data_IF_813350420657
#
_entry.id   IF_813350420657
#
_cell.length_a   1.000
_cell.length_b   1.000
_cell.length_c   1.000
_cell.angle_alpha   90.00
_cell.angle_beta   90.00
_cell.angle_gamma   90.00
#
_symmetry.space_group_name_H-M   'P 1'
#
loop_
_entity.id
_entity.type
_entity.pdbx_description
1 polymer ?
#
# COMPACT_ATOMS: atom_id res chain seq x y z
N UNK A 1 -0.75 37.31 -24.81
CA UNK A 1 -1.82 36.42 -24.30
C UNK A 1 -0.26 35.67 -23.11
N UNK A 2 -0.43 35.78 -21.68
CA UNK A 2 0.74 35.18 -20.99
C UNK A 2 0.19 33.61 -21.43
N UNK A 3 1.08 32.63 -22.07
CA UNK A 3 1.34 31.28 -21.90
C UNK A 3 1.96 31.05 -20.56
N UNK A 4 1.21 30.75 -19.52
CA UNK A 4 1.51 29.90 -18.36
C UNK A 4 2.50 28.72 -18.73
N UNK A 5 3.60 28.59 -18.54
CA UNK A 5 4.29 27.40 -18.71
C UNK A 5 3.17 26.10 -17.54
N UNK A 6 2.64 25.11 -18.03
CA UNK A 6 2.11 24.01 -17.81
C UNK A 6 2.71 24.28 -15.89
N UNK A 7 1.94 23.94 -15.30
CA UNK A 7 2.62 23.62 -14.36
C UNK A 7 3.11 22.25 -14.27
N UNK A 8 4.83 22.10 -13.53
CA UNK A 8 4.76 20.50 -13.19
C UNK A 8 3.92 19.84 -12.46
N UNK A 9 3.45 18.86 -12.91
CA UNK A 9 2.76 17.89 -11.90
C UNK A 9 3.82 17.06 -10.89
N UNK A 10 2.50 17.49 -9.96
CA UNK A 10 3.06 16.10 -8.51
C UNK A 10 2.69 14.71 -8.67
N UNK A 11 3.30 14.05 -8.97
CA UNK A 11 3.73 12.69 -9.59
C UNK A 11 4.34 11.96 -8.17
N UNK A 12 3.59 10.93 -7.67
CA UNK A 12 4.22 10.41 -6.63
C UNK A 12 4.33 8.41 -6.90
N UNK A 13 5.48 7.96 -6.52
CA UNK A 13 5.34 6.69 -7.25
C UNK A 13 5.51 5.48 -5.80
N UNK A 14 5.33 4.63 -5.73
CA UNK A 14 5.94 3.73 -4.60
C UNK A 14 5.81 2.18 -5.40
N UNK A 15 6.43 1.36 -4.81
CA UNK A 15 6.08 0.12 -4.40
C UNK A 15 7.07 -1.49 -5.27
N UNK A 16 6.80 -2.46 -5.26
CA UNK A 16 7.93 -3.83 -5.46
C UNK A 16 7.09 -4.53 -6.18
N UNK A 17 7.44 -4.47 -7.39
CA UNK A 17 7.61 -6.40 -8.40
C UNK A 17 8.78 -6.85 -8.17
N UNK A 18 7.99 -8.29 -8.19
CA UNK A 18 9.06 -9.99 -7.94
C UNK A 18 9.25 -10.46 -8.82
N UNK A 19 10.24 -10.58 -9.31
CA UNK A 19 10.34 -11.74 -10.48
C UNK A 19 10.24 -12.93 -10.13
N UNK A 20 11.06 -13.26 -9.26
CA UNK A 20 11.27 -14.31 -9.12
C UNK A 20 12.33 -15.37 -9.39
N UNK A 21 13.04 -15.24 -10.29
CA UNK A 21 14.35 -15.59 -10.66
C UNK A 21 15.33 -14.84 -11.24
N UNK A 22 16.60 -14.92 -11.26
CA UNK A 22 17.76 -14.42 -12.50
C UNK A 22 17.28 -14.46 -13.63
N UNK A 23 17.14 -15.54 -14.46
CA UNK A 23 16.83 -15.13 -15.37
C UNK A 23 15.52 -14.51 -15.79
N UNK A 24 14.61 -14.63 -15.70
CA UNK A 24 13.48 -13.05 -15.42
C UNK A 24 13.70 -12.06 -15.33
N UNK A 25 14.60 -11.58 -14.25
CA UNK A 25 15.33 -10.45 -13.62
C UNK A 25 15.98 -9.97 -14.97
N UNK A 26 16.69 -10.30 -15.58
CA UNK A 26 18.04 -10.48 -16.41
C UNK A 26 17.20 -10.12 -18.06
N UNK A 27 16.07 -10.35 -18.32
CA UNK A 27 15.47 -10.37 -19.18
C UNK A 27 14.66 -9.22 -18.73
N UNK A 28 13.89 -8.86 -17.90
CA UNK A 28 13.21 -7.62 -17.69
C UNK A 28 14.23 -6.21 -17.70
N UNK A 29 15.48 -6.56 -17.58
CA UNK A 29 16.32 -6.03 -16.94
C UNK A 29 17.05 -5.27 -18.65
N UNK A 30 16.99 -6.14 -19.33
CA UNK A 30 17.47 -5.70 -20.87
C UNK A 30 16.36 -5.56 -21.32
N UNK A 31 15.31 -5.77 -21.67
CA UNK A 31 13.90 -5.20 -21.77
C UNK A 31 13.76 -3.83 -21.97
N UNK A 32 14.00 -3.66 -19.97
CA UNK A 32 13.82 -2.07 -20.01
C UNK A 32 15.22 -1.36 -20.56
N UNK A 33 16.14 -1.51 -20.76
CA UNK A 33 17.18 -0.98 -21.33
C UNK A 33 16.48 -0.86 -22.69
N UNK A 34 16.38 -1.72 -23.52
CA UNK A 34 15.66 -1.69 -25.29
C UNK A 34 14.67 -0.26 -24.97
N UNK A 35 13.66 -0.36 -24.27
CA UNK A 35 13.11 0.13 -24.27
C UNK A 35 13.35 1.89 -24.25
N UNK A 36 14.24 1.98 -23.25
CA UNK A 36 14.79 3.30 -22.79
C UNK A 36 15.47 3.39 -24.30
N UNK A 37 16.45 2.77 -24.63
CA UNK A 37 17.72 3.16 -25.89
C UNK A 37 16.60 3.37 -27.17
N UNK A 38 15.66 2.82 -27.54
CA UNK A 38 14.43 2.84 -28.52
C UNK A 38 13.18 3.40 -28.87
N UNK A 39 12.83 4.40 -27.60
CA UNK A 39 11.12 5.02 -27.36
C UNK A 39 11.36 5.90 -26.44
N UNK A 40 11.87 5.55 -25.41
CA UNK A 40 11.73 6.35 -23.99
C UNK A 40 12.62 7.87 -24.04
N UNK A 41 13.88 7.02 -24.32
CA UNK A 41 15.21 8.07 -24.23
C UNK A 41 15.30 8.85 -22.89
N UNK A 42 14.88 9.63 -22.19
CA UNK A 42 15.28 10.57 -21.42
C UNK A 42 13.92 11.27 -20.74
N UNK A 43 12.59 10.19 -21.39
CA UNK A 43 11.66 10.89 -21.19
C UNK A 43 10.88 9.74 -20.11
N UNK A 44 11.46 8.82 -19.21
CA UNK A 44 11.03 8.07 -17.76
C UNK A 44 11.31 8.89 -17.00
N UNK A 45 11.13 8.83 -16.09
CA UNK A 45 11.36 8.97 -14.19
C UNK A 45 12.46 8.41 -13.73
N UNK A 46 12.56 7.23 -14.05
CA UNK A 46 13.66 6.39 -13.09
C UNK A 46 14.58 5.82 -13.80
N UNK A 47 15.81 5.58 -13.27
CA UNK A 47 16.67 4.67 -14.09
C UNK A 47 16.60 3.15 -13.95
N UNK A 48 17.41 2.49 -14.21
CA UNK A 48 17.10 0.59 -13.74
C UNK A 48 18.21 0.59 -12.44
N UNK A 49 19.40 1.47 -12.56
CA UNK A 49 19.99 1.16 -10.92
C UNK A 49 19.50 1.75 -10.38
N UNK A 50 18.36 2.88 -9.94
CA UNK A 50 17.47 3.31 -9.11
C UNK A 50 16.03 2.24 -8.72
N UNK A 51 16.17 1.45 -9.71
CA UNK A 51 15.22 0.56 -9.25
C UNK A 51 15.39 -1.26 -9.18
N UNK A 52 16.14 -1.54 -10.05
CA UNK A 52 16.40 -2.87 -10.40
C UNK A 52 17.54 -3.22 -8.60
N UNK A 53 17.03 -4.37 -8.15
CA UNK A 53 17.47 -4.79 -7.00
C UNK A 53 17.58 -6.63 -7.51
N UNK A 54 19.19 -6.71 -7.33
CA UNK A 54 19.79 -8.20 -8.08
C UNK A 54 19.76 -9.26 -7.00
N UNK A 55 20.07 -8.57 -5.70
CA UNK A 55 20.04 -9.93 -4.05
C UNK A 55 18.60 -10.70 -3.92
N UNK A 56 17.50 -9.88 -4.94
CA UNK A 56 16.46 -10.38 -4.30
C UNK A 56 15.49 -10.24 -5.41
N UNK A 57 16.10 -10.01 -6.76
CA UNK A 57 15.37 -10.48 -7.80
C UNK A 57 14.16 -9.40 -8.33
N UNK A 58 14.49 -8.06 -8.17
CA UNK A 58 13.36 -7.15 -8.03
C UNK A 58 13.15 -5.82 -8.62
N UNK A 59 12.07 -5.39 -8.62
CA UNK A 59 12.03 -3.65 -8.89
C UNK A 59 11.41 -3.36 -7.76
N UNK A 60 11.85 -2.12 -6.83
CA UNK A 60 11.67 -1.44 -5.73
C UNK A 60 11.56 -0.41 -6.40
N UNK A 61 10.19 0.48 -6.40
CA UNK A 61 9.76 2.10 -6.35
C UNK A 61 10.38 2.50 -4.86
N UNK A 62 11.34 3.56 -5.00
CA UNK A 62 11.07 3.95 -3.35
C UNK A 62 9.87 5.08 -3.15
N UNK A 63 9.19 5.29 -2.48
CA UNK A 63 7.98 6.33 -2.31
C UNK A 63 8.77 7.94 -2.08
N UNK A 64 8.79 8.29 -3.51
CA UNK A 64 9.31 9.94 -4.04
C UNK A 64 8.03 11.07 -4.36
N UNK A 65 8.11 11.58 -3.83
CA UNK A 65 7.44 13.05 -4.82
C UNK A 65 8.07 13.60 -6.08
N UNK A 66 8.07 13.89 -7.08
CA UNK A 66 8.77 14.03 -7.92
C UNK A 66 7.47 14.99 -8.99
N UNK A 67 8.36 16.43 -9.27
CA UNK A 67 7.40 17.92 -10.14
C UNK A 67 8.00 17.21 -11.46
N UNK A 68 6.86 16.80 -12.36
CA UNK A 68 7.22 16.42 -14.11
C UNK A 68 6.14 17.01 -14.28
N UNK A 69 6.14 16.01 -15.98
CA UNK A 69 5.35 16.22 -17.00
C UNK A 69 4.05 15.77 -16.99
N UNK A 70 3.20 15.36 -17.77
CA UNK A 70 2.33 14.80 -18.55
C UNK A 70 2.78 13.52 -19.32
N UNK A 71 3.55 13.86 -19.98
CA UNK A 71 4.66 13.06 -20.94
C UNK A 71 5.23 12.13 -19.96
N UNK A 72 6.00 12.35 -19.05
CA UNK A 72 6.99 11.88 -18.41
C UNK A 72 5.68 10.73 -17.63
N UNK A 73 5.08 11.33 -16.78
CA UNK A 73 3.65 10.49 -16.35
C UNK A 73 3.08 9.41 -16.98
N UNK A 74 3.00 9.66 -18.31
CA UNK A 74 2.41 8.52 -18.96
C UNK A 74 3.92 7.44 -19.72
N UNK A 75 4.76 7.76 -20.27
CA UNK A 75 5.92 6.73 -20.02
C UNK A 75 6.31 6.32 -19.26
N UNK A 76 6.42 6.72 -18.13
CA UNK A 76 6.84 5.86 -16.93
C UNK A 76 5.61 4.67 -16.61
N UNK A 77 4.36 5.37 -16.65
CA UNK A 77 3.78 4.32 -16.21
C UNK A 77 3.16 3.17 -17.58
N UNK A 78 3.38 3.83 -18.57
CA UNK A 78 3.56 2.64 -19.49
C UNK A 78 4.26 1.71 -19.50
N UNK A 79 6.13 2.05 -18.96
CA UNK A 79 7.26 1.63 -18.78
C UNK A 79 6.78 0.25 -17.77
N UNK A 80 6.41 0.79 -16.59
CA UNK A 80 6.36 0.26 -15.62
C UNK A 80 5.05 -1.12 -16.16
N UNK A 81 3.86 -0.73 -16.45
CA UNK A 81 3.23 -1.31 -16.65
C UNK A 81 3.25 -2.74 -17.41
N UNK A 82 3.97 -2.53 -18.26
CA UNK A 82 4.79 -3.30 -19.44
C UNK A 82 6.02 -4.43 -18.67
N UNK A 83 6.78 -3.88 -17.46
CA UNK A 83 7.50 -4.38 -16.97
C UNK A 83 6.78 -5.51 -15.94
N UNK A 84 5.47 -4.99 -15.45
CA UNK A 84 5.09 -5.78 -14.52
C UNK A 84 4.16 -7.20 -14.57
N UNK A 85 4.34 -7.29 -15.98
CA UNK A 85 3.75 -8.60 -16.89
C UNK A 85 4.67 -9.78 -16.49
N UNK A 86 5.48 -9.09 -16.51
CA UNK A 86 7.27 -10.40 -16.25
C UNK A 86 6.95 -10.72 -14.74
N UNK A 87 6.84 -10.10 -13.70
CA UNK A 87 6.44 -10.34 -12.26
C UNK A 87 5.39 -11.49 -11.75
N UNK A 88 6.04 -12.17 -10.80
CA UNK A 88 5.10 -13.14 -9.90
C UNK A 88 4.80 -12.47 -8.81
N UNK A 89 4.68 -11.18 -8.48
CA UNK A 89 3.45 -10.86 -6.74
C UNK A 89 4.05 -9.44 -7.32
N UNK A 90 3.75 -8.69 -6.73
CA UNK A 90 3.81 -7.07 -6.06
C UNK A 90 3.07 -6.05 -6.98
N UNK A 91 3.43 -4.85 -6.59
CA UNK A 91 2.66 -3.69 -7.28
C UNK A 91 3.29 -2.45 -7.06
N UNK A 92 3.79 -1.92 -8.46
CA UNK A 92 3.19 0.00 -7.93
C UNK A 92 2.64 0.51 -8.31
N UNK A 93 2.01 1.40 -6.55
CA UNK A 93 1.46 2.62 -6.68
C UNK A 93 2.08 3.65 -7.65
N UNK A 94 1.03 4.54 -8.56
CA UNK A 94 1.41 5.63 -9.16
C UNK A 94 0.38 6.45 -8.84
N UNK A 95 0.46 7.78 -8.49
CA UNK A 95 -0.48 8.93 -8.45
C UNK A 95 -0.11 10.12 -8.84
N UNK A 96 -1.01 10.64 -9.67
CA UNK A 96 -0.91 12.06 -9.82
C UNK A 96 -2.05 12.90 -8.79
N UNK A 97 -1.26 13.83 -7.87
CA UNK A 97 -1.84 14.45 -6.90
C UNK A 97 -2.15 16.04 -7.45
N UNK A 98 -2.71 17.06 -7.54
CA UNK A 98 -2.77 18.25 -7.57
C UNK A 98 -3.69 19.01 -6.09
N UNK A 99 -3.66 19.61 -5.49
CA UNK A 99 -3.97 20.51 -4.26
C UNK A 99 -4.83 19.51 -3.37
N UNK A 100 -3.87 18.34 -2.66
CA UNK A 100 -4.00 17.43 -2.59
C UNK A 100 -5.54 16.33 -2.41
N UNK A 101 -6.02 16.56 -4.14
CA UNK A 101 -6.83 14.94 -4.47
C UNK A 101 -5.54 14.57 -5.65
N UNK A 102 -6.59 13.50 -5.49
CA UNK A 102 -6.02 12.23 -6.64
C UNK A 102 -6.55 12.85 -8.05
N UNK A 103 -5.94 13.30 -9.14
CA UNK A 103 -6.28 12.99 -10.69
C UNK A 103 -6.16 12.01 -11.34
N UNK A 104 -5.23 11.10 -10.97
CA UNK A 104 -4.84 9.90 -11.96
C UNK A 104 -4.10 9.00 -10.88
N UNK A 105 -4.71 7.06 -11.08
CA UNK A 105 -3.84 6.69 -10.61
C UNK A 105 -4.06 5.24 -10.98
N UNK A 106 -2.75 4.65 -10.56
CA UNK A 106 -2.63 3.21 -11.37
C UNK A 106 -2.45 2.36 -10.07
N UNK A 107 -2.55 1.45 -9.74
CA UNK A 107 -2.39 0.25 -9.12
C UNK A 107 -1.83 -0.60 -10.28
N UNK A 108 -0.61 -0.69 -10.33
CA UNK A 108 0.45 -0.97 -11.47
C UNK A 108 0.93 -2.79 -11.17
N UNK A 109 0.53 -3.79 -11.36
CA UNK A 109 0.80 -5.22 -10.88
C UNK A 109 0.78 -6.21 -12.36
N UNK A 110 1.32 -7.43 -11.89
CA UNK A 110 0.89 -8.75 -12.88
C UNK A 110 -0.17 -8.76 -13.57
N UNK A 111 -0.94 -9.16 -14.37
CA UNK A 111 -2.50 -9.21 -14.16
C UNK A 111 -1.73 -10.47 -15.76
N UNK A 112 -1.11 -11.79 -15.87
CA UNK A 112 -0.96 -12.94 -16.42
C UNK A 112 -1.19 -13.94 -15.80
N UNK A 113 -1.32 -15.31 -16.68
CA UNK A 113 -1.67 -16.44 -16.78
C UNK A 113 -0.61 -17.39 -15.71
N UNK A 114 0.12 -16.53 -15.13
CA UNK A 114 1.37 -17.59 -14.34
C UNK A 114 0.51 -17.91 -13.07
N UNK A 115 1.19 -19.00 -12.52
CA UNK A 115 -0.03 -19.91 -11.83
C UNK A 115 0.04 -19.02 -10.50
N UNK A 116 1.30 -18.48 -9.80
CA UNK A 116 1.10 -17.71 -8.77
C UNK A 116 -0.07 -16.08 -8.70
N UNK A 117 0.35 -15.75 -10.15
CA UNK A 117 -0.50 -14.07 -10.08
C UNK A 117 -1.94 -14.92 -10.56
N UNK A 118 -2.30 -15.73 -10.98
CA UNK A 118 -4.03 -15.96 -11.29
C UNK A 118 -4.94 -16.80 -10.56
N UNK A 119 -3.79 -17.45 -9.67
CA UNK A 119 -4.22 -17.82 -8.32
C UNK A 119 -4.35 -16.22 -6.98
N UNK A 120 -3.50 -15.52 -6.88
CA UNK A 120 -3.77 -14.19 -6.12
C UNK A 120 -4.99 -13.60 -6.47
N UNK A 121 -4.94 -13.47 -8.15
CA UNK A 121 -6.14 -12.70 -8.37
C UNK A 121 -7.38 -12.90 -7.87
N UNK A 122 -7.47 -14.14 -8.15
CA UNK A 122 -8.90 -15.45 -8.17
C UNK A 122 -9.10 -14.95 -6.39
N UNK A 123 -7.98 -15.35 -5.68
CA UNK A 123 -8.31 -14.97 -4.05
C UNK A 123 -8.99 -13.92 -3.57
N UNK A 124 -8.05 -12.48 -4.30
CA UNK A 124 -8.85 -11.43 -4.16
C UNK A 124 -10.17 -10.96 -4.65
N UNK A 125 -10.32 -11.80 -5.88
CA UNK A 125 -12.29 -11.65 -6.10
C UNK A 125 -12.87 -12.22 -5.19
N UNK A 126 -12.67 -13.77 -5.12
CA UNK A 126 -13.22 -13.94 -3.60
C UNK A 126 -13.60 -13.63 -2.67
N UNK A 127 -12.59 -12.41 -2.09
CA UNK A 127 -12.85 -11.95 -1.07
C UNK A 127 -13.69 -11.07 -1.24
N UNK A 128 -13.68 -9.63 -2.62
CA UNK A 128 -14.86 -9.38 -2.70
C UNK A 128 -16.37 -9.40 -2.87
N UNK A 129 -16.33 -11.01 -3.34
CA UNK A 129 -17.49 -11.50 -3.07
C UNK A 129 -18.32 -12.28 -1.90
N UNK A 130 -17.45 -12.46 -0.89
CA UNK A 130 -17.43 -12.55 0.20
C UNK A 130 -17.17 -14.85 0.48
N UNK A 131 -16.65 -15.18 -0.48
CA UNK A 131 -16.25 -15.96 -0.74
C UNK A 131 -15.27 -16.12 0.40
N UNK A 132 -14.92 -16.62 1.76
CA UNK A 132 -13.58 -16.63 2.57
C UNK A 132 -13.14 -17.57 2.74
N UNK A 133 -13.29 -18.54 2.67
CA UNK A 133 -12.97 -19.69 2.22
C UNK A 133 -12.49 -20.18 0.91
N UNK A 134 -12.85 -20.23 -0.09
CA UNK A 134 -12.62 -20.11 -1.06
C UNK A 134 -11.01 -19.82 -1.61
N UNK A 135 -11.47 -18.31 -0.98
CA UNK A 135 -10.11 -16.97 -0.79
C UNK A 135 -8.89 -17.59 -0.14
N UNK A 136 -8.81 -18.00 0.92
CA UNK A 136 -8.09 -18.47 1.50
C UNK A 136 -7.40 -20.10 0.83
N UNK A 137 -7.92 -20.99 0.20
CA UNK A 137 -7.31 -21.25 -0.40
C UNK A 137 -6.81 -21.25 -1.56
N UNK A 138 -7.36 -20.29 -2.57
CA UNK A 138 -6.83 -19.34 -3.92
C UNK A 138 -5.64 -19.10 -3.36
N UNK A 139 -5.62 -18.27 -1.91
CA UNK A 139 -4.42 -17.34 -1.74
C UNK A 139 -2.85 -18.10 -1.14
N UNK A 140 -3.32 -19.25 -0.86
CA UNK A 140 -2.58 -20.29 -0.06
C UNK A 140 -2.01 -21.17 -1.16
N UNK A 141 -2.16 -21.39 -2.48
CA UNK A 141 -2.12 -21.74 -3.31
C UNK A 141 -0.98 -21.01 -4.45
N UNK A 142 -1.30 -19.73 -4.12
CA UNK A 142 -0.56 -18.68 -5.11
C UNK A 142 0.81 -18.31 -3.85
N UNK A 143 0.78 -18.04 -2.56
CA UNK A 143 1.86 -18.73 -1.66
C UNK A 143 2.84 -20.04 -2.21
N UNK A 144 2.30 -21.13 -2.57
CA UNK A 144 2.56 -22.28 -2.93
C UNK A 144 3.73 -22.13 -4.03
N UNK A 145 2.84 -21.31 -5.31
CA UNK A 145 4.06 -21.30 -6.70
C UNK A 145 4.73 -20.09 -6.12
N UNK A 146 4.64 -19.19 -5.08
CA UNK A 146 5.66 -18.07 -4.95
C UNK A 146 5.48 -17.86 -3.82
N UNK A 147 6.19 -18.23 -2.73
CA UNK A 147 6.75 -18.21 -1.23
C UNK A 147 7.06 -16.64 -0.77
N UNK A 148 7.82 -15.97 -1.77
CA UNK A 148 7.85 -14.38 -1.15
C UNK A 148 6.60 -13.75 -2.02
N UNK A 149 5.35 -13.67 -2.15
CA UNK A 149 3.92 -13.32 -2.37
C UNK A 149 3.26 -12.67 -1.20
N UNK A 150 4.18 -11.26 -0.73
CA UNK A 150 3.92 -10.67 0.60
C UNK A 150 2.15 -10.21 -0.05
N UNK A 151 1.68 -9.82 -0.97
CA UNK A 151 0.43 -9.68 -1.31
C UNK A 151 -0.74 -10.41 -0.76
N UNK A 152 -0.44 -12.00 -1.29
CA UNK A 152 -1.13 -13.16 -0.84
C UNK A 152 -1.25 -13.76 1.02
N UNK A 153 -0.01 -12.74 1.23
CA UNK A 153 -0.29 -13.30 2.67
C UNK A 153 -0.53 -11.91 3.37
N UNK A 154 -0.64 -10.91 3.00
CA UNK A 154 -1.65 -9.75 3.43
C UNK A 154 -3.37 -10.11 3.09
N UNK A 155 -3.74 -10.69 1.97
CA UNK A 155 -4.51 -10.86 1.99
C UNK A 155 -5.49 -11.91 2.45
N UNK A 156 -4.75 -13.01 2.57
CA UNK A 156 -5.27 -14.42 3.33
C UNK A 156 -5.01 -13.78 5.06
N UNK A 157 -4.41 -12.53 5.29
CA UNK A 157 -4.38 -12.65 6.63
C UNK A 157 -5.57 -11.57 6.75
N UNK A 158 -6.01 -10.53 5.89
CA UNK A 158 -7.68 -10.10 6.03
C UNK A 158 -8.61 -11.02 5.59
N UNK A 159 -8.27 -12.26 5.21
CA UNK A 159 -9.45 -13.55 5.08
C UNK A 159 -9.42 -14.38 6.51
N UNK A 160 -8.33 -14.66 6.84
CA UNK A 160 -8.33 -14.87 8.55
C UNK A 160 -8.72 -14.53 9.60
N UNK A 161 -8.45 -13.08 9.53
CA UNK A 161 -9.13 -11.82 10.33
C UNK A 161 -10.78 -11.73 10.38
N UNK A 162 -11.39 -12.02 9.19
CA UNK A 162 -12.53 -12.03 8.57
C UNK A 162 -13.35 -12.73 8.85
N UNK A 163 -12.67 -14.34 9.33
CA UNK A 163 -13.02 -15.54 9.60
C UNK A 163 -12.89 -15.90 11.03
N UNK A 164 -12.36 -15.14 12.27
CA UNK A 164 -11.94 -14.76 13.47
C UNK A 164 -10.93 -15.80 13.42
N UNK A 165 -10.22 -16.49 12.51
CA UNK A 165 -9.06 -16.85 13.07
C UNK A 165 -7.52 -15.97 12.99
N UNK A 166 -7.64 -14.99 14.36
CA UNK A 166 -6.52 -13.96 14.69
C UNK A 166 -5.35 -14.33 14.73
N UNK A 167 -4.91 -16.03 15.57
CA UNK A 167 -3.33 -16.32 15.48
C UNK A 167 -2.98 -16.63 14.16
N UNK A 168 -3.58 -17.43 13.02
CA UNK A 168 -3.13 -16.76 11.64
C UNK A 168 -3.17 -15.89 10.79
N UNK A 169 -4.03 -14.92 10.71
CA UNK A 169 -4.13 -13.26 10.28
C UNK A 169 -2.81 -12.74 11.19
N UNK A 170 -2.55 -13.39 12.30
CA UNK A 170 -1.01 -12.22 13.02
C UNK A 170 0.09 -13.09 11.95
N UNK A 171 0.21 -14.33 12.16
CA UNK A 171 0.74 -14.65 11.12
C UNK A 171 1.41 -14.83 9.65
N UNK A 172 0.25 -14.71 8.83
CA UNK A 172 0.36 -13.96 7.50
C UNK A 172 0.56 -12.58 7.32
N UNK A 173 0.03 -11.64 8.49
CA UNK A 173 0.11 -10.36 8.25
C UNK A 173 2.39 -10.03 8.66
N UNK A 174 2.44 -10.53 9.76
CA UNK A 174 4.07 -10.66 10.20
C UNK A 174 5.02 -11.39 8.70
N UNK A 175 4.31 -12.33 8.07
CA UNK A 175 5.18 -13.04 6.80
C UNK A 175 4.97 -12.17 5.48
N UNK A 176 4.03 -10.89 5.57
CA UNK A 176 3.80 -10.06 4.49
C UNK A 176 4.96 -9.30 5.06
N UNK A 177 4.82 -8.27 6.15
CA UNK A 177 5.72 -7.66 6.45
C UNK A 177 7.06 -8.15 6.22
N UNK A 178 7.77 -9.57 6.31
CA UNK A 178 8.88 -9.79 6.50
C UNK A 178 9.50 -9.65 5.51
N UNK A 179 8.09 -9.55 3.87
CA UNK A 179 8.78 -9.93 3.04
C UNK A 179 8.60 -8.49 2.05
N UNK A 180 7.68 -7.70 2.55
CA UNK A 180 7.67 -5.89 2.00
C UNK A 180 7.29 -5.29 2.93
N UNK A 181 8.60 -4.73 4.15
CA UNK A 181 8.26 -4.09 5.42
C UNK A 181 7.84 -2.41 4.65
N UNK A 182 7.61 -2.25 3.33
CA UNK A 182 7.22 -0.93 3.45
C UNK A 182 5.61 -0.52 2.89
N UNK A 183 4.82 -1.83 2.90
CA UNK A 183 3.61 -2.07 2.73
C UNK A 183 2.56 -1.25 3.65
N UNK A 184 2.19 -0.57 3.76
CA UNK A 184 1.27 -0.17 4.75
C UNK A 184 0.11 -0.88 5.51
N UNK A 185 -0.63 -1.85 4.21
CA UNK A 185 -1.74 -2.99 4.47
C UNK A 185 -1.66 -3.41 5.24
N UNK A 186 -0.57 -4.51 5.69
CA UNK A 186 -0.65 -5.58 6.94
C UNK A 186 0.18 -4.94 7.95
N UNK A 187 0.73 -4.08 8.28
CA UNK A 187 0.65 -3.31 9.71
C UNK A 187 -0.73 -3.02 9.60
N UNK A 188 -1.49 -2.06 9.40
CA UNK A 188 -2.96 -1.93 9.50
C UNK A 188 -3.91 -3.38 10.04
N UNK A 189 -3.94 -4.06 8.80
CA UNK A 189 -4.01 -5.54 9.28
C UNK A 189 -3.86 -5.80 10.93
N UNK A 190 -2.56 -6.26 10.95
CA UNK A 190 -2.22 -6.53 12.49
C UNK A 190 -2.49 -6.03 13.57
N UNK A 191 -2.09 -4.61 13.83
CA UNK A 191 -2.84 -3.20 14.31
C UNK A 191 -4.16 -4.15 15.17
N UNK A 192 -4.98 -4.10 13.68
CA UNK A 192 -6.03 -4.43 14.39
C UNK A 192 -6.48 -5.76 15.01
N UNK A 193 -6.19 -6.25 14.80
CA UNK A 193 -5.87 -8.37 15.18
C UNK A 193 -5.36 -8.11 16.78
N UNK A 194 -4.53 -6.89 16.96
CA UNK A 194 -4.25 -6.86 18.32
C UNK A 194 -5.01 -5.52 19.01
N UNK A 195 -5.94 -5.09 18.63
CA UNK A 195 -7.22 -4.46 18.85
C UNK A 195 -7.53 -5.19 19.75
N UNK A 196 -8.37 -6.20 18.66
CA UNK A 196 -9.18 -7.15 18.94
C UNK A 196 -9.04 -7.92 20.21
N UNK A 197 -7.69 -8.45 20.79
CA UNK A 197 -6.75 -9.33 21.46
C UNK A 197 -6.91 -7.52 22.63
N UNK A 198 -7.22 -7.01 22.63
CA UNK A 198 -6.94 -5.68 23.87
C UNK A 198 -5.42 -5.60 24.16
N UNK A 199 -4.77 -5.99 23.33
CA UNK A 199 -3.27 -5.08 22.82
C UNK A 199 -3.12 -4.15 22.67
N UNK A 200 -3.45 -3.04 23.15
CA UNK A 200 -3.74 -1.68 22.47
C UNK A 200 -2.08 -0.82 22.40
N UNK A 201 -1.29 -1.04 23.20
CA UNK A 201 0.27 -0.75 23.44
C UNK A 201 0.79 -1.41 22.36
N UNK A 202 0.93 -2.98 22.06
CA UNK A 202 1.26 -3.56 20.93
C UNK A 202 0.95 -3.20 19.44
N UNK A 203 -0.36 -2.92 19.34
CA UNK A 203 -0.92 -2.01 17.97
C UNK A 203 -0.52 -1.08 17.77
N UNK A 204 -0.32 0.24 18.66
CA UNK A 204 0.36 1.23 18.37
C UNK A 204 1.44 1.94 17.40
N UNK A 205 2.68 0.64 17.64
CA UNK A 205 3.99 0.77 16.25
C UNK A 205 3.74 0.30 15.22
N UNK A 206 1.96 -0.73 14.81
CA UNK A 206 2.23 -0.82 13.36
C UNK A 206 1.13 -0.26 13.25
N UNK A 207 0.30 1.00 13.42
CA UNK A 207 -0.86 2.19 13.18
C UNK A 207 0.39 3.31 12.71
N UNK A 208 1.74 3.02 13.40
CA UNK A 208 3.13 4.10 13.13
C UNK A 208 3.28 3.84 11.99
N UNK A 209 3.95 2.48 11.32
CA UNK A 209 3.98 2.06 9.86
C UNK A 209 3.36 2.20 9.55
N UNK A 210 1.99 2.02 9.76
CA UNK A 210 1.39 2.02 8.44
C UNK A 210 1.05 3.49 8.04
N UNK A 211 1.04 4.66 9.18
CA UNK A 211 1.07 6.26 8.61
C UNK A 211 2.07 6.26 7.75
N UNK A 212 3.37 6.05 8.21
CA UNK A 212 4.87 6.22 7.76
C UNK A 212 4.77 5.67 6.29
N UNK A 213 3.96 4.64 5.81
CA UNK A 213 4.36 3.68 4.66
C UNK A 213 2.99 4.23 3.94
N UNK A 214 2.03 4.97 4.15
CA UNK A 214 0.38 5.23 3.73
C UNK A 214 1.04 6.75 2.89
N UNK A 215 -0.07 7.17 1.54
CA UNK A 215 0.21 8.51 1.23
C UNK A 215 -1.35 9.28 2.01
N UNK A 216 -1.19 10.58 2.36
CA UNK A 216 -2.26 10.88 2.70
C UNK A 216 -3.21 11.00 1.66
N UNK A 217 -3.07 11.12 0.77
CA UNK A 217 -4.58 10.93 -0.23
C UNK A 217 -5.21 9.60 -0.31
N UNK A 218 -4.46 8.87 0.68
CA UNK A 218 -5.25 6.92 0.91
C UNK A 218 -6.13 7.14 1.97
N UNK A 219 -7.25 6.82 2.09
CA UNK A 219 -7.78 6.42 2.93
C UNK A 219 -7.32 5.60 4.58
N UNK A 220 -6.48 4.67 4.02
CA UNK A 220 -5.60 3.94 5.01
C UNK A 220 -4.56 4.74 6.27
N UNK A 221 -4.45 6.11 5.08
CA UNK A 221 -3.66 6.71 6.28
C UNK A 221 -4.51 7.30 7.63
N UNK A 222 -4.99 8.12 7.28
CA UNK A 222 -6.71 8.72 8.41
C UNK A 222 -7.14 7.59 9.27
N UNK A 223 -7.75 6.86 8.71
CA UNK A 223 -7.89 5.59 9.52
C UNK A 223 -6.89 4.98 10.24
N UNK A 224 -5.84 4.79 9.82
CA UNK A 224 -4.57 4.49 11.10
C UNK A 224 -4.29 5.37 12.01
N UNK A 225 -4.00 6.75 11.80
CA UNK A 225 -4.13 7.91 12.52
C UNK A 225 -5.47 7.91 13.89
N UNK A 226 -6.55 7.43 13.13
CA UNK A 226 -7.70 7.36 14.02
C UNK A 226 -7.80 6.07 15.05
N UNK A 227 -7.49 5.14 14.46
CA UNK A 227 -6.82 3.29 14.83
C UNK A 227 -5.70 3.58 16.09
N UNK A 228 -4.65 4.70 15.81
CA UNK A 228 -3.65 5.01 16.55
C UNK A 228 -4.16 5.50 17.97
N UNK A 229 -5.20 6.50 17.65
CA UNK A 229 -5.97 7.55 18.41
C UNK A 229 -6.73 6.69 19.43
N UNK A 230 -7.13 5.89 19.02
CA UNK A 230 -8.17 4.54 19.87
C UNK A 230 -6.82 3.53 20.79
N UNK A 231 -5.97 3.63 20.43
CA UNK A 231 -5.21 2.41 21.35
C UNK A 231 -4.51 3.57 22.20
N UNK A 232 -3.95 4.95 21.61
CA UNK A 232 -3.25 5.83 23.01
C UNK A 232 -4.35 5.83 23.90
N UNK A 233 -5.58 6.25 23.91
CA UNK A 233 -7.06 6.37 24.68
C UNK A 233 -7.03 5.17 25.47
N UNK A 234 -7.34 3.93 25.16
CA UNK A 234 -6.73 2.57 25.89
C UNK A 234 -5.80 2.39 26.79
N UNK A 235 -4.69 3.10 26.47
CA UNK A 235 -3.72 2.75 27.00
C UNK A 235 -3.21 3.96 27.46
N UNK A 236 -3.97 5.13 28.19
CA UNK A 236 -3.98 5.86 29.00
C UNK A 236 -3.14 6.97 28.56
N UNK A 237 -2.48 7.30 27.36
CA UNK A 237 -1.77 8.13 26.65
C UNK A 237 -2.46 9.29 26.09
N UNK A 238 -2.56 10.50 26.81
CA UNK A 238 -4.09 10.95 26.32
C UNK A 238 -3.16 12.04 25.53
N UNK A 239 -2.55 12.46 26.11
CA UNK A 239 -1.47 13.75 25.47
C UNK A 239 -1.28 13.24 24.07
N UNK A 240 -0.69 12.08 23.90
CA UNK A 240 -0.10 11.21 22.66
C UNK A 240 -1.52 11.49 21.70
N UNK A 241 -2.62 10.62 22.10
CA UNK A 241 -3.99 10.61 21.06
C UNK A 241 -4.61 11.59 21.01
N UNK A 242 -4.50 13.17 21.57
CA UNK A 242 -4.75 14.42 20.81
C UNK A 242 -4.36 15.16 19.67
N UNK A 243 -3.01 15.25 19.94
CA UNK A 243 -2.31 16.03 18.08
C UNK A 243 -2.93 14.79 17.11
N UNK A 244 -2.74 13.56 17.14
CA UNK A 244 -3.44 12.58 16.10
C UNK A 244 -5.18 12.84 15.82
N UNK A 245 -5.98 13.00 16.77
CA UNK A 245 -6.89 13.32 16.70
C UNK A 245 -7.73 14.60 16.17
N UNK A 246 -6.63 15.83 16.35
CA UNK A 246 -7.01 17.41 16.15
C UNK A 246 -6.47 17.22 14.57
N UNK A 247 -5.51 16.49 14.18
CA UNK A 247 -5.03 16.65 12.35
C UNK A 247 -6.30 15.72 11.70
N UNK A 248 -6.56 14.53 12.47
CA UNK A 248 -7.99 13.59 11.60
C UNK A 248 -8.96 14.87 11.33
N UNK A 249 -9.28 15.41 12.25
CA UNK A 249 -10.48 16.87 12.73
C UNK A 249 -10.63 17.39 11.79
N UNK A 250 -9.29 18.38 11.62
CA UNK A 250 -8.80 19.43 10.55
C UNK A 250 -8.62 18.96 8.64
N UNK A 251 -8.91 17.19 8.69
CA UNK A 251 -8.47 16.88 7.43
C UNK A 251 -10.69 17.19 6.65
N UNK A 252 -10.77 17.85 5.65
CA UNK A 252 -11.47 18.01 5.18
C UNK A 252 -11.69 16.57 4.43
N UNK A 253 -12.85 15.39 4.63
CA UNK A 253 -13.16 14.24 3.84
C UNK A 253 -14.33 14.88 3.05
N UNK A 254 -14.33 14.09 1.80
CA UNK A 254 -15.69 14.33 0.70
C UNK A 254 -16.39 13.04 0.99
N UNK A 255 -17.90 13.27 0.32
CA UNK A 255 -18.54 12.12 0.69
C UNK A 255 -18.30 10.83 0.03
N UNK A 256 -17.89 10.50 -0.71
CA UNK A 256 -17.25 8.96 -0.77
C UNK A 256 -15.90 8.43 -0.17
N UNK A 257 -15.04 9.69 0.84
CA UNK A 257 -14.39 9.12 2.09
C UNK A 257 -15.02 8.55 3.09
N UNK A 258 -14.53 6.92 3.22
CA UNK A 258 -14.98 5.85 3.92
C UNK A 258 -14.56 6.21 5.48
N UNK A 259 -13.43 8.00 5.93
CA UNK A 259 -13.26 7.75 7.18
C UNK A 259 -14.72 8.89 7.30
N UNK A 260 -15.31 9.35 6.75
CA UNK A 260 -16.23 10.85 6.98
C UNK A 260 -17.25 10.17 8.04
N UNK A 261 -17.42 8.59 7.63
CA UNK A 261 -18.57 8.13 9.01
C UNK A 261 -17.84 7.88 10.51
N UNK A 262 -16.47 8.17 10.70
CA UNK A 262 -16.03 7.88 11.93
C UNK A 262 -15.52 9.70 12.76
N UNK A 263 -16.00 11.16 12.07
CA UNK A 263 -16.16 12.13 12.87
C UNK A 263 -16.71 12.20 13.97
N UNK A 264 -17.66 11.48 14.29
CA UNK A 264 -17.91 11.78 15.71
C UNK A 264 -17.68 10.89 16.86
N UNK A 265 -16.67 10.24 16.15
CA UNK A 265 -16.16 9.16 17.25
C UNK A 265 -14.93 9.59 17.30
N UNK A 266 -14.19 10.56 16.59
CA UNK A 266 -12.80 11.04 16.83
C UNK A 266 -13.19 12.31 17.75
N UNK A 267 -14.36 13.25 17.05
CA UNK A 267 -14.63 13.80 18.44
C UNK A 267 -14.90 13.69 19.77
N UNK A 268 -15.96 12.39 20.33
CA UNK A 268 -15.46 12.20 21.21
C UNK A 268 -14.38 11.65 22.27
N UNK A 269 -13.16 11.07 21.34
CA UNK A 269 -12.37 10.20 21.56
C UNK A 269 -11.52 11.53 22.03
N UNK A 270 -11.90 12.76 21.65
CA UNK A 270 -10.85 13.83 21.76
C UNK A 270 -11.36 14.54 22.77
N UNK A 271 -12.81 14.45 23.02
CA UNK A 271 -13.48 15.39 24.67
C UNK A 271 -12.93 14.50 25.80
N UNK A 272 -12.84 13.52 25.81
CA UNK A 272 -12.80 12.46 26.44
C UNK A 272 -10.90 12.47 26.86
N UNK A 273 -10.32 12.30 25.56
CA UNK A 273 -8.83 12.71 26.24
C UNK A 273 -8.31 14.54 26.76
N UNK A 274 -9.07 15.51 26.46
CA UNK A 274 -8.86 16.35 26.95
C UNK A 274 -9.42 16.56 28.67
N UNK A 275 -10.56 16.33 29.24
CA UNK A 275 -11.29 15.90 29.75
C UNK A 275 -10.03 15.11 31.47
N UNK A 276 -9.19 14.09 30.86
CA UNK A 276 -8.57 13.47 31.51
C UNK A 276 -6.78 14.02 31.86
N UNK A 277 -6.71 14.64 30.97
CA UNK A 277 -5.38 15.65 31.58
C UNK A 277 -6.01 17.15 32.01
N UNK A 278 -6.74 17.36 31.81
CA UNK A 278 -7.03 18.89 32.66
C UNK A 278 -7.77 18.48 34.56
#
# INVERSE_FOLDING_TARGET
>A
MNLQQPQPLKLIFRGRLDFGSQRTYDLVLKHWHSRIENYFKTEVLFTAEELFTEEDFSLTVPQQTLMSTAKHWRNTTSLLKEVAQYALAGNVGAWWVQNGQVLDEYQIEPETEKAAVSEFLRGRELVKEGGMEQASVALSNAIEKFARHAAAYERRGYVNYKLKNYNDALHDFSKSISINPKSPEPYYGRGKVLMLKNEWESAIPDFDKTIKGALAVQPIYWLARLRKSECLFHAKRFSEAIPELKLYLQRKFYDNDPNLRFISKAEYLLNECEKMIN
#
